data_IF_217007679254
#
_entry.id   IF_217007679254
#
_cell.length_a   1.000
_cell.length_b   1.000
_cell.length_c   1.000
_cell.angle_alpha   90.00
_cell.angle_beta   90.00
_cell.angle_gamma   90.00
#
_symmetry.space_group_name_H-M   'P 1'
#
loop_
_entity.id
_entity.type
_entity.pdbx_description
1 polymer ?
#
# COMPACT_ATOMS: atom_id res chain seq x y z
N UNK A 1 -24.56 0.13 6.13
CA UNK A 1 -23.58 0.04 6.12
C UNK A 1 -22.89 -1.42 5.29
N UNK A 2 -22.77 -1.58 3.80
CA UNK A 2 -23.00 -3.32 3.48
C UNK A 2 -21.08 -3.49 4.08
N UNK A 3 -20.98 -4.12 4.44
CA UNK A 3 -19.69 -5.40 5.09
C UNK A 3 -19.75 -5.70 3.39
N UNK A 4 -18.57 -5.49 2.66
CA UNK A 4 -17.99 -6.13 1.75
C UNK A 4 -17.17 -7.20 2.32
N UNK A 5 -17.98 -8.48 2.10
CA UNK A 5 -17.08 -9.70 2.05
C UNK A 5 -16.41 -9.80 1.23
N UNK A 6 -14.97 -9.78 1.66
CA UNK A 6 -13.68 -9.55 0.51
C UNK A 6 -13.90 -11.11 0.72
N UNK A 7 -14.17 -11.75 -0.71
CA UNK A 7 -13.77 -13.40 -1.00
C UNK A 7 -12.26 -13.59 -1.27
N UNK A 8 -11.37 -14.64 -0.68
CA UNK A 8 -10.23 -14.68 -0.69
C UNK A 8 -9.19 -15.00 -2.18
N UNK A 9 -10.64 -15.57 -2.75
CA UNK A 9 -10.17 -15.78 -4.23
C UNK A 9 -9.57 -15.04 -4.97
N UNK A 10 -9.95 -13.30 -4.49
CA UNK A 10 -9.89 -12.13 -5.65
C UNK A 10 -8.87 -11.55 -5.30
N UNK A 11 -7.75 -12.09 -4.57
CA UNK A 11 -6.33 -11.68 -4.49
C UNK A 11 -5.20 -12.54 -5.42
N UNK A 12 -5.32 -11.66 -7.12
CA UNK A 12 -4.68 -12.20 -8.05
C UNK A 12 -3.09 -11.68 -8.39
N UNK A 13 -2.90 -10.61 -7.24
CA UNK A 13 -1.51 -10.20 -7.94
C UNK A 13 -0.80 -10.05 -6.48
N UNK A 14 0.99 -10.93 -7.23
CA UNK A 14 1.71 -11.11 -5.98
C UNK A 14 2.17 -9.18 -5.74
N UNK A 15 2.64 -8.99 -4.97
CA UNK A 15 3.15 -8.33 -4.11
C UNK A 15 4.36 -8.05 -3.35
N UNK A 16 5.54 -7.79 -3.30
CA UNK A 16 6.89 -7.54 -3.00
C UNK A 16 6.54 -6.20 -2.14
N UNK A 17 6.42 -6.63 -0.37
CA UNK A 17 6.26 -5.14 0.99
C UNK A 17 7.88 -4.73 1.16
N UNK A 18 7.84 -3.59 0.87
CA UNK A 18 9.17 -3.34 0.97
C UNK A 18 9.21 -2.43 2.17
N UNK A 19 9.98 -1.83 3.02
CA UNK A 19 9.94 -1.43 4.22
C UNK A 19 11.55 -0.33 4.02
N UNK A 20 11.47 0.91 4.50
CA UNK A 20 12.48 1.84 4.38
C UNK A 20 13.21 1.63 5.33
N UNK A 21 14.78 1.53 4.89
CA UNK A 21 15.85 1.16 6.16
C UNK A 21 16.62 2.64 6.13
N UNK A 22 16.57 3.09 6.84
CA UNK A 22 17.46 3.85 7.02
C UNK A 22 19.19 3.24 7.65
N UNK A 23 19.60 3.16 6.45
CA UNK A 23 21.00 2.68 6.58
C UNK A 23 22.15 4.58 6.39
N UNK A 24 22.07 4.98 7.83
CA UNK A 24 23.18 6.00 7.64
C UNK A 24 24.58 5.95 6.81
N UNK A 25 24.49 6.44 5.83
CA UNK A 25 26.12 6.44 5.28
C UNK A 25 27.18 7.31 6.13
N UNK A 26 27.01 7.44 6.73
CA UNK A 26 28.08 8.73 7.92
C UNK A 26 28.60 9.64 6.70
N UNK A 27 28.14 9.69 5.81
CA UNK A 27 28.85 11.46 5.16
C UNK A 27 28.06 12.01 4.76
N UNK A 28 26.68 12.70 5.43
CA UNK A 28 25.78 13.60 5.46
C UNK A 28 24.69 13.65 4.22
N UNK A 29 24.44 12.51 3.70
CA UNK A 29 23.28 12.06 2.78
C UNK A 29 22.50 11.08 3.19
N UNK A 30 21.33 11.12 3.32
CA UNK A 30 20.68 10.33 3.57
C UNK A 30 19.86 9.23 2.67
N UNK A 31 20.48 8.03 2.65
CA UNK A 31 20.35 7.04 1.12
C UNK A 31 19.41 6.15 2.11
N UNK A 32 17.89 6.53 1.11
CA UNK A 32 16.91 5.63 1.48
C UNK A 32 16.94 5.03 0.71
N UNK A 33 17.56 3.67 1.51
CA UNK A 33 17.19 1.89 0.86
C UNK A 33 15.68 1.58 1.14
N UNK A 34 15.41 0.43 0.27
CA UNK A 34 14.59 -0.16 0.63
C UNK A 34 14.56 -1.76 0.78
N UNK A 35 14.45 -1.95 1.46
CA UNK A 35 14.80 -3.71 1.89
C UNK A 35 13.07 -4.55 1.77
N UNK A 36 13.42 -5.75 1.13
CA UNK A 36 12.25 -6.35 1.01
C UNK A 36 11.76 -7.26 2.05
N UNK A 37 10.80 -6.82 2.96
CA UNK A 37 10.11 -7.70 4.05
C UNK A 37 9.65 -8.73 3.81
N UNK A 38 9.28 -9.14 2.72
CA UNK A 38 8.11 -9.81 2.26
C UNK A 38 7.57 -10.16 1.22
N UNK A 39 7.05 -10.98 0.47
CA UNK A 39 5.69 -10.93 -0.43
C UNK A 39 4.21 -11.18 0.26
N UNK A 40 3.22 -10.53 -0.45
CA UNK A 40 2.02 -10.93 -0.02
C UNK A 40 0.99 -10.87 -1.30
N UNK A 41 0.32 -11.50 -1.12
CA UNK A 41 -0.93 -11.33 -1.93
C UNK A 41 -2.13 -10.01 -1.74
N UNK A 42 -2.29 -9.83 -2.97
CA UNK A 42 -3.07 -8.30 -3.17
C UNK A 42 -3.88 -8.36 -3.81
N UNK A 43 -5.27 -7.54 -3.98
CA UNK A 43 -6.02 -7.28 -5.02
C UNK A 43 -5.95 -5.71 -5.56
N UNK A 44 -5.40 -4.92 -6.51
CA UNK A 44 -5.10 -3.77 -6.65
C UNK A 44 -6.78 -3.61 -7.16
N UNK A 45 -6.61 -2.79 -7.03
CA UNK A 45 -8.51 -1.83 -7.31
C UNK A 45 -7.64 -0.59 -7.68
N UNK A 46 -7.63 0.11 -9.30
CA UNK A 46 -7.56 1.82 -9.79
C UNK A 46 -8.50 2.24 -9.01
N UNK A 47 -8.39 3.32 -8.56
CA UNK A 47 -9.24 4.55 -7.96
C UNK A 47 -9.17 5.40 -9.39
N UNK A 48 -10.27 5.38 -9.90
CA UNK A 48 -10.29 6.13 -10.60
C UNK A 48 -10.82 7.67 -10.19
N UNK A 49 -9.84 8.79 -10.78
CA UNK A 49 -9.52 9.77 -10.44
C UNK A 49 -10.84 10.25 -11.13
N UNK A 50 -11.84 10.24 -10.81
CA UNK A 50 -12.54 11.50 -11.36
C UNK A 50 -12.19 13.04 -11.06
N UNK A 51 -11.81 13.65 -11.91
CA UNK A 51 -11.01 14.56 -11.72
C UNK A 51 -11.73 15.93 -10.55
N UNK A 52 -12.58 15.59 -10.18
CA UNK A 52 -13.31 16.80 -9.26
C UNK A 52 -13.20 16.24 -7.74
N UNK A 53 -13.13 15.03 -7.05
CA UNK A 53 -13.03 14.69 -5.69
C UNK A 53 -11.86 13.67 -5.17
N UNK A 54 -11.55 14.37 -4.11
CA UNK A 54 -10.91 13.81 -2.63
C UNK A 54 -9.85 13.52 -2.96
N UNK A 55 -8.98 14.19 -2.39
CA UNK A 55 -7.70 14.54 -1.23
C UNK A 55 -8.77 13.78 -0.28
N UNK A 56 -8.22 12.27 0.39
CA UNK A 56 -8.67 11.70 1.70
C UNK A 56 -7.54 12.63 2.43
N UNK A 57 -8.17 12.99 3.76
CA UNK A 57 -8.60 14.06 4.86
C UNK A 57 -6.59 14.93 4.85
N UNK A 58 -5.49 13.40 4.56
CA UNK A 58 -4.42 14.16 4.34
C UNK A 58 -3.77 15.11 2.90
N UNK A 59 -4.53 15.01 1.85
CA UNK A 59 -3.82 15.69 0.94
C UNK A 59 -2.83 14.86 -0.04
N UNK A 60 -2.97 13.79 -0.13
CA UNK A 60 -2.43 12.94 -1.07
C UNK A 60 -3.22 12.47 -2.17
N UNK A 61 -2.92 12.25 -3.39
CA UNK A 61 -3.84 11.40 -4.53
C UNK A 61 -3.33 10.39 -4.23
N UNK A 62 -4.29 9.65 -3.99
CA UNK A 62 -4.60 8.25 -3.22
C UNK A 62 -5.20 7.78 -5.02
N UNK A 63 -4.16 6.69 -5.89
CA UNK A 63 -4.40 6.34 -7.34
C UNK A 63 -4.97 4.72 -7.04
N UNK A 64 -4.68 4.30 -6.27
CA UNK A 64 -4.65 3.01 -5.97
C UNK A 64 -5.08 2.27 -4.36
N UNK A 65 -6.17 0.96 -4.46
CA UNK A 65 -6.31 0.58 -3.10
C UNK A 65 -6.24 -0.63 -3.74
N UNK A 66 -5.15 -1.00 -2.38
CA UNK A 66 -4.62 -2.26 -2.55
C UNK A 66 -5.60 -3.01 -1.66
N UNK A 67 -5.74 -4.45 -1.38
CA UNK A 67 -6.48 -4.90 -0.20
C UNK A 67 -5.31 -6.52 -0.16
N UNK A 68 -5.28 -6.54 0.96
CA UNK A 68 -4.69 -7.77 1.66
C UNK A 68 -5.12 -8.28 2.58
N UNK A 69 -4.78 -9.60 2.94
CA UNK A 69 -4.86 -10.25 4.37
C UNK A 69 -4.14 -9.05 5.43
N UNK A 70 -5.36 -9.70 6.47
CA UNK A 70 -4.70 -8.73 8.04
C UNK A 70 -2.94 -8.87 7.84
N UNK A 71 -2.11 -8.18 8.45
CA UNK A 71 -0.84 -8.20 8.83
C UNK A 71 -0.74 -7.45 9.91
N UNK A 72 0.54 -7.04 11.04
CA UNK A 72 0.16 -6.45 11.89
C UNK A 72 1.96 -5.55 11.52
N UNK A 73 2.10 -6.30 10.44
CA UNK A 73 3.73 -5.70 10.26
C UNK A 73 3.15 -4.53 9.21
N UNK A 74 2.13 -3.02 9.06
CA UNK A 74 2.08 -2.44 7.99
C UNK A 74 2.56 -1.41 8.60
N UNK A 75 3.24 -0.81 8.29
CA UNK A 75 3.59 0.80 8.94
C UNK A 75 3.52 1.92 7.37
N UNK A 76 3.66 2.77 8.04
CA UNK A 76 3.47 4.19 7.60
C UNK A 76 4.67 4.65 6.39
N UNK A 77 4.83 4.74 5.24
CA UNK A 77 6.47 4.71 4.22
C UNK A 77 6.58 3.77 3.77
N UNK A 78 6.45 2.29 4.02
CA UNK A 78 6.45 1.24 3.14
C UNK A 78 5.42 1.66 1.71
N UNK A 79 6.19 0.24 0.85
CA UNK A 79 5.73 0.38 -0.41
C UNK A 79 5.46 -0.88 -0.69
N UNK A 80 5.00 -0.85 -1.96
CA UNK A 80 4.45 -2.75 -2.62
C UNK A 80 5.17 -2.19 -3.72
N UNK A 81 5.67 -3.30 -4.14
CA UNK A 81 6.05 -3.68 -5.95
C UNK A 81 5.47 -4.45 -6.11
N UNK A 82 5.29 -4.11 -7.59
CA UNK A 82 4.54 -5.09 -8.57
C UNK A 82 5.58 -5.28 -10.07
N UNK A 83 6.78 -6.24 -10.06
CA UNK A 83 7.99 -5.70 -10.83
C UNK A 83 8.27 -4.45 -10.83
N UNK A 84 8.34 -3.94 -12.04
CA UNK A 84 8.50 -2.59 -12.19
C UNK A 84 7.80 -1.22 -11.28
N UNK A 85 6.67 -1.79 -11.11
CA UNK A 85 5.59 -0.92 -10.69
C UNK A 85 6.06 -0.58 -8.94
N UNK A 86 5.82 0.37 -8.60
CA UNK A 86 5.95 1.03 -7.20
C UNK A 86 4.77 1.62 -6.52
N UNK A 87 4.36 1.14 -5.52
CA UNK A 87 2.82 1.72 -4.77
C UNK A 87 3.27 2.26 -3.53
N UNK A 88 3.37 3.87 -3.34
CA UNK A 88 3.66 4.18 -1.63
C UNK A 88 2.18 4.04 -0.95
N UNK A 89 2.40 3.24 -0.10
CA UNK A 89 1.63 3.03 1.47
C UNK A 89 1.39 4.51 1.42
N UNK A 90 0.13 4.93 1.48
CA UNK A 90 0.15 6.69 2.10
C UNK A 90 -0.75 6.42 3.33
N UNK A 91 -1.65 5.34 3.70
CA UNK A 91 -2.72 5.31 4.59
C UNK A 91 -3.16 3.72 4.20
N UNK A 92 -3.54 2.70 6.06
CA UNK A 92 -4.33 1.44 5.53
C UNK A 92 -5.34 1.60 7.01
N UNK A 93 -6.20 0.93 6.82
CA UNK A 93 -7.16 0.46 7.60
C UNK A 93 -8.06 -0.79 7.56
N UNK A 94 -8.61 -1.20 8.56
CA UNK A 94 -9.46 -2.38 8.76
C UNK A 94 -10.69 -2.06 8.42
N UNK A 95 -11.30 -2.23 7.27
CA UNK A 95 -12.76 -1.50 7.08
C UNK A 95 -13.85 -2.38 7.79
N UNK A 96 -13.60 -3.69 8.11
CA UNK A 96 -14.26 -4.07 8.82
C UNK A 96 -14.15 -4.35 10.77
N UNK A 97 -12.93 -4.42 10.74
CA UNK A 97 -12.51 -4.06 11.94
C UNK A 97 -12.24 -5.79 12.66
N UNK A 98 -12.57 -6.77 11.98
CA UNK A 98 -12.54 -8.02 12.09
C UNK A 98 -10.93 -9.11 11.89
N UNK A 99 -10.17 -7.98 11.98
CA UNK A 99 -8.89 -8.25 11.61
C UNK A 99 -8.84 -9.24 10.04
N UNK A 100 -9.34 -9.57 9.40
CA UNK A 100 -9.07 -10.31 8.08
C UNK A 100 -8.43 -9.67 7.17
N UNK A 101 -9.04 -8.87 6.63
CA UNK A 101 -8.08 -7.71 5.62
C UNK A 101 -7.58 -6.63 6.26
N UNK A 102 -6.75 -6.03 5.35
CA UNK A 102 -6.55 -4.64 5.40
C UNK A 102 -6.52 -3.63 4.04
N UNK A 103 -7.18 -2.75 3.78
CA UNK A 103 -7.60 -1.91 2.86
C UNK A 103 -6.70 -0.99 2.97
N UNK A 104 -5.24 -0.88 1.82
CA UNK A 104 -4.17 0.16 1.53
C UNK A 104 -4.59 1.49 0.72
N UNK A 105 -4.65 2.46 0.71
CA UNK A 105 -4.68 3.32 -0.03
C UNK A 105 -3.25 3.93 -0.21
N UNK A 106 -2.64 3.73 -1.43
CA UNK A 106 -1.77 3.97 -2.23
C UNK A 106 -1.13 4.84 -3.74
N UNK A 107 -0.59 5.65 -3.39
CA UNK A 107 -0.20 6.48 -4.53
C UNK A 107 1.10 5.74 -5.52
N UNK A 108 1.02 5.35 -6.79
CA UNK A 108 2.00 5.08 -8.07
C UNK A 108 2.51 5.90 -8.24
N UNK A 109 3.97 5.84 -7.92
CA UNK A 109 5.42 6.26 -8.16
C UNK A 109 5.74 5.99 -9.94
N UNK A 110 6.10 7.25 -10.40
CA UNK A 110 6.41 6.63 -12.08
C UNK A 110 5.35 7.29 -13.16
N UNK A 111 4.22 7.36 -12.94
CA UNK A 111 3.21 8.77 -13.74
C UNK A 111 4.43 9.65 -15.02
#
# INVERSE_FOLDING_TARGET
MVARILDPGQFSARLDLEMRSDTGDGQGGVVTAYAVTGSVWARIEPVAVEVGEVADEAGFAVTHRIWIRFRNDIGAGMRFRKGGRVFVIRAFSDPDETRRYLVCRCTEEGR
#
